data_IF_397456955241
#
_entry.id   IF_397456955241
#
_cell.length_a   1.000
_cell.length_b   1.000
_cell.length_c   1.000
_cell.angle_alpha   90.00
_cell.angle_beta   90.00
_cell.angle_gamma   90.00
#
_symmetry.space_group_name_H-M   'P 1'
#
loop_
_entity.id
_entity.type
_entity.pdbx_description
1 polymer ?
#
# COMPACT_ATOMS: atom_id res chain seq x y z
N UNK A 1 -73.73 -29.40 -55.75
CA UNK A 1 -73.05 -30.89 -55.67
C UNK A 1 -72.48 -30.75 -54.08
N UNK A 2 -72.36 -31.43 -52.86
CA UNK A 2 -72.04 -32.27 -52.13
C UNK A 2 -70.31 -31.76 -51.80
N UNK A 3 -69.40 -31.15 -51.29
CA UNK A 3 -69.04 -31.17 -49.76
C UNK A 3 -68.28 -31.89 -48.79
N UNK A 4 -67.58 -31.40 -47.95
CA UNK A 4 -66.81 -32.46 -46.46
C UNK A 4 -65.77 -30.85 -46.31
N UNK A 5 -66.22 -31.21 -45.12
CA UNK A 5 -65.73 -30.57 -43.66
C UNK A 5 -64.22 -30.99 -43.62
N UNK A 6 -63.47 -29.69 -43.34
CA UNK A 6 -62.22 -30.07 -41.96
C UNK A 6 -61.72 -28.71 -41.33
N UNK A 7 -61.78 -28.28 -39.94
CA UNK A 7 -61.07 -27.21 -39.38
C UNK A 7 -59.86 -28.13 -39.43
N UNK A 8 -58.26 -27.09 -39.26
CA UNK A 8 -58.20 -26.63 -37.67
C UNK A 8 -56.99 -25.57 -38.17
N UNK A 9 -56.98 -24.15 -37.04
CA UNK A 9 -56.07 -23.44 -36.36
C UNK A 9 -55.06 -22.68 -37.24
N UNK A 10 -55.29 -21.37 -37.38
CA UNK A 10 -53.82 -20.19 -37.29
C UNK A 10 -53.08 -20.31 -36.21
N UNK A 11 -52.12 -20.71 -36.30
CA UNK A 11 -50.99 -20.14 -35.60
C UNK A 11 -50.46 -18.63 -35.43
N UNK A 12 -50.85 -18.11 -34.22
CA UNK A 12 -50.33 -16.23 -34.25
C UNK A 12 -48.81 -16.48 -33.55
N UNK A 13 -48.01 -15.75 -34.53
CA UNK A 13 -46.62 -15.85 -34.19
C UNK A 13 -46.67 -14.99 -32.81
N UNK A 14 -46.04 -15.39 -31.37
CA UNK A 14 -46.10 -15.08 -30.00
C UNK A 14 -44.41 -14.23 -30.11
N UNK A 15 -44.26 -13.17 -30.16
CA UNK A 15 -43.26 -12.17 -29.82
C UNK A 15 -42.75 -12.82 -28.56
N UNK A 16 -41.92 -13.18 -27.95
CA UNK A 16 -41.25 -13.93 -26.60
C UNK A 16 -40.55 -12.42 -26.27
N UNK A 17 -41.04 -11.53 -25.34
CA UNK A 17 -40.41 -10.61 -24.59
C UNK A 17 -39.45 -11.29 -23.40
N UNK A 18 -37.76 -11.30 -23.95
CA UNK A 18 -37.18 -11.51 -22.60
C UNK A 18 -37.34 -10.64 -21.32
N UNK A 19 -38.07 -10.89 -20.56
CA UNK A 19 -37.75 -10.67 -18.96
C UNK A 19 -36.03 -10.91 -18.52
N UNK A 20 -35.16 -9.95 -18.78
CA UNK A 20 -34.01 -9.70 -18.20
C UNK A 20 -33.81 -9.70 -16.80
N UNK A 21 -34.45 -10.56 -15.56
CA UNK A 21 -34.07 -10.50 -14.16
C UNK A 21 -33.07 -9.76 -13.86
N UNK A 22 -32.89 -8.80 -13.02
CA UNK A 22 -32.29 -7.84 -12.60
C UNK A 22 -31.52 -8.69 -11.61
N UNK A 23 -30.04 -8.46 -11.59
CA UNK A 23 -29.42 -9.47 -11.07
C UNK A 23 -29.71 -9.27 -9.36
N UNK A 24 -29.82 -10.51 -8.75
CA UNK A 24 -30.22 -10.10 -7.28
C UNK A 24 -28.73 -9.77 -6.19
N UNK A 25 -29.46 -8.95 -5.70
CA UNK A 25 -28.76 -7.99 -4.92
C UNK A 25 -27.50 -8.83 -4.25
N UNK A 26 -26.56 -8.49 -4.63
CA UNK A 26 -25.04 -9.62 -4.17
C UNK A 26 -25.16 -8.80 -2.46
N UNK A 27 -25.68 -9.77 -1.75
CA UNK A 27 -25.50 -10.22 -0.16
C UNK A 27 -24.03 -9.97 0.20
N UNK A 28 -23.53 -8.58 0.83
CA UNK A 28 -22.18 -8.37 1.12
C UNK A 28 -22.28 -8.79 2.50
N UNK A 29 -22.91 -9.75 3.29
CA UNK A 29 -22.47 -10.82 4.23
C UNK A 29 -22.17 -11.77 4.08
N UNK A 30 -22.10 -12.37 2.57
CA UNK A 30 -21.73 -13.69 2.18
C UNK A 30 -20.57 -13.80 1.62
N UNK A 31 -20.01 -12.70 1.46
CA UNK A 31 -18.51 -12.41 1.31
C UNK A 31 -17.52 -12.48 2.58
N UNK A 32 -18.06 -13.18 3.92
CA UNK A 32 -16.92 -13.04 4.77
C UNK A 32 -16.59 -14.75 5.32
N UNK A 33 -17.23 -15.48 4.15
CA UNK A 33 -16.76 -17.14 4.20
C UNK A 33 -16.24 -17.71 3.16
N UNK A 34 -15.49 -17.15 2.30
CA UNK A 34 -14.52 -17.56 1.09
C UNK A 34 -13.11 -17.72 2.25
N UNK A 35 -12.55 -19.00 1.60
CA UNK A 35 -11.34 -19.40 1.81
C UNK A 35 -10.47 -18.27 1.35
N UNK A 36 -9.08 -17.65 2.17
CA UNK A 36 -8.12 -16.72 1.83
C UNK A 36 -7.77 -17.57 0.54
N UNK A 37 -7.18 -16.78 -0.44
CA UNK A 37 -7.24 -17.39 -1.52
C UNK A 37 -5.64 -17.44 -0.77
N UNK A 38 -4.68 -18.93 -1.61
CA UNK A 38 -3.42 -19.08 -1.50
C UNK A 38 -2.77 -18.69 -2.63
N UNK A 39 -1.57 -18.70 -2.82
CA UNK A 39 -0.52 -18.18 -4.07
C UNK A 39 1.21 -18.42 -4.16
N UNK A 40 1.17 -19.13 -5.31
CA UNK A 40 2.74 -18.93 -5.63
C UNK A 40 3.02 -18.61 -6.31
N UNK A 41 4.05 -17.76 -6.86
CA UNK A 41 4.26 -17.05 -8.03
C UNK A 41 5.53 -16.75 -7.81
N UNK A 42 6.10 -17.37 -8.91
CA UNK A 42 7.81 -16.84 -8.64
C UNK A 42 8.38 -17.19 -10.37
N UNK A 43 9.72 -16.69 -10.42
CA UNK A 43 10.35 -15.70 -11.58
C UNK A 43 10.03 -15.08 -12.33
N UNK A 44 9.02 -13.74 -12.18
CA UNK A 44 7.98 -12.98 -12.68
C UNK A 44 9.02 -12.22 -13.63
N UNK A 45 9.03 -11.72 -14.48
CA UNK A 45 9.45 -10.55 -15.08
C UNK A 45 8.15 -9.51 -15.54
N UNK A 46 8.18 -8.59 -15.19
CA UNK A 46 7.32 -7.61 -15.44
C UNK A 46 7.96 -6.85 -16.35
N UNK A 47 7.82 -5.93 -17.56
CA UNK A 47 8.48 -4.45 -17.96
C UNK A 47 7.39 -3.67 -18.47
N UNK A 48 6.75 -2.88 -17.85
CA UNK A 48 6.20 -1.75 -18.33
C UNK A 48 6.93 -0.44 -18.74
N UNK A 49 6.48 0.33 -20.01
CA UNK A 49 7.29 1.06 -20.27
C UNK A 49 6.60 1.75 -21.29
N UNK A 50 6.47 3.72 -21.18
CA UNK A 50 5.79 4.56 -21.99
C UNK A 50 5.92 4.32 -23.25
N UNK A 51 5.51 3.91 -24.77
CA UNK A 51 5.68 4.55 -26.00
C UNK A 51 5.79 5.94 -26.31
N UNK A 52 5.59 6.75 -25.15
CA UNK A 52 5.93 8.38 -25.36
C UNK A 52 6.62 8.58 -24.42
N UNK A 53 6.39 10.56 -24.30
CA UNK A 53 7.59 10.50 -22.93
C UNK A 53 6.43 11.01 -21.56
N UNK A 54 5.61 10.57 -21.54
CA UNK A 54 4.71 10.71 -20.24
C UNK A 54 4.91 9.64 -19.65
N UNK A 55 4.97 10.10 -18.30
CA UNK A 55 5.34 8.78 -17.12
C UNK A 55 4.04 7.82 -17.15
N UNK A 56 3.94 6.84 -16.40
CA UNK A 56 3.38 5.76 -16.63
C UNK A 56 2.85 5.27 -15.89
N UNK A 57 1.66 5.87 -14.70
CA UNK A 57 1.08 5.83 -13.86
C UNK A 57 0.20 4.55 -13.44
N UNK A 58 0.14 3.95 -12.33
CA UNK A 58 -0.68 2.90 -11.80
C UNK A 58 -0.21 1.60 -12.79
N UNK A 59 1.14 1.25 -12.93
CA UNK A 59 1.50 0.05 -13.47
C UNK A 59 1.89 -0.74 -12.46
N UNK A 60 1.14 -1.15 -11.22
CA UNK A 60 1.55 -1.93 -10.32
C UNK A 60 1.96 -3.31 -10.97
N UNK A 61 2.67 -3.94 -10.02
CA UNK A 61 3.84 -5.13 -10.44
C UNK A 61 2.27 -6.27 -9.86
N UNK A 62 2.27 -5.88 -8.84
CA UNK A 62 1.04 -7.38 -8.56
C UNK A 62 0.62 -6.56 -6.97
N UNK A 63 -1.04 -6.54 -7.31
CA UNK A 63 -1.92 -6.43 -5.86
C UNK A 63 -1.78 -7.46 -5.26
N UNK A 64 -2.11 -7.80 -3.91
CA UNK A 64 -2.94 -8.96 -3.11
C UNK A 64 -3.91 -8.19 -2.70
N UNK A 65 -4.71 -8.71 -2.28
CA UNK A 65 -6.06 -8.26 -1.98
C UNK A 65 -6.59 -9.41 -1.34
N UNK A 66 -6.96 -9.64 -0.22
CA UNK A 66 -8.04 -10.70 0.24
C UNK A 66 -7.81 -12.15 0.17
N UNK A 67 -6.42 -11.99 0.41
CA UNK A 67 -5.38 -13.11 0.32
C UNK A 67 -4.69 -14.05 1.82
N UNK A 68 -4.10 -15.12 1.44
CA UNK A 68 -3.19 -15.32 2.64
C UNK A 68 -2.64 -16.66 2.30
N UNK A 69 -1.70 -16.74 2.89
CA UNK A 69 -0.22 -17.77 2.71
C UNK A 69 -0.03 -17.68 1.18
N UNK A 70 0.18 -16.59 0.71
CA UNK A 70 1.24 -15.87 -0.77
C UNK A 70 2.60 -16.23 -0.31
N UNK A 71 3.15 -16.56 -1.62
CA UNK A 71 4.81 -16.50 -1.44
C UNK A 71 4.85 -15.69 -3.23
N UNK A 72 5.86 -14.52 -3.17
CA UNK A 72 5.92 -13.81 -4.67
C UNK A 72 7.35 -13.91 -3.90
N UNK A 73 8.15 -14.80 -4.94
CA UNK A 73 9.54 -14.80 -5.06
C UNK A 73 10.11 -14.96 -6.26
N UNK A 74 11.20 -14.35 -6.64
CA UNK A 74 12.43 -13.90 -7.72
C UNK A 74 11.84 -13.13 -9.03
N UNK A 75 11.45 -12.28 -8.02
CA UNK A 75 10.53 -11.46 -9.58
C UNK A 75 11.93 -9.95 -10.41
N UNK A 76 11.24 -9.95 -11.23
CA UNK A 76 12.10 -8.56 -12.35
C UNK A 76 11.05 -7.67 -12.35
N UNK A 77 10.60 -6.23 -11.94
CA UNK A 77 9.68 -5.61 -11.92
C UNK A 77 10.43 -4.03 -12.30
N UNK A 78 10.24 -3.75 -13.64
CA UNK A 78 10.54 -2.74 -14.26
C UNK A 78 8.69 -1.37 -14.42
N UNK A 79 8.29 -0.73 -13.53
CA UNK A 79 7.01 0.03 -13.71
C UNK A 79 7.45 1.29 -13.54
N UNK A 80 6.23 2.01 -12.90
CA UNK A 80 6.04 3.26 -12.41
C UNK A 80 4.98 3.55 -12.01
N UNK A 81 4.71 2.31 -10.74
CA UNK A 81 4.04 2.18 -9.75
C UNK A 81 4.24 0.93 -8.55
N UNK A 82 3.78 0.53 -7.84
CA UNK A 82 4.47 0.04 -6.74
C UNK A 82 4.70 -1.39 -7.05
N UNK A 83 6.06 -2.13 -6.72
CA UNK A 83 6.38 -3.50 -7.27
C UNK A 83 6.03 -4.33 -6.69
N UNK A 84 5.07 -4.14 -5.60
CA UNK A 84 4.08 -5.11 -4.85
C UNK A 84 3.24 -4.27 -3.74
N UNK A 85 1.99 -4.64 -4.07
CA UNK A 85 1.32 -4.13 -3.23
C UNK A 85 0.07 -4.74 -2.34
N UNK A 86 0.44 -4.55 -0.65
CA UNK A 86 -0.44 -5.52 -0.24
C UNK A 86 -1.60 -4.61 0.17
N UNK A 87 -3.12 -4.96 -0.38
CA UNK A 87 -4.34 -4.38 -0.24
C UNK A 87 -5.04 -4.98 1.20
N UNK A 88 -6.04 -4.61 1.72
CA UNK A 88 -6.68 -5.43 2.61
C UNK A 88 -7.28 -6.44 2.71
N UNK A 89 -6.94 -7.15 3.88
CA UNK A 89 -6.88 -8.24 4.19
C UNK A 89 -6.14 -9.61 3.71
N UNK A 90 -4.70 -9.10 3.39
CA UNK A 90 -3.57 -9.44 3.37
C UNK A 90 -2.69 -10.34 4.63
N UNK A 91 -2.60 -11.92 4.69
CA UNK A 91 -2.30 -12.15 5.74
C UNK A 91 -0.82 -13.64 5.57
N UNK A 92 -0.25 -13.38 6.42
CA UNK A 92 0.82 -14.82 5.78
C UNK A 92 1.09 -14.50 4.35
N UNK A 93 2.19 -13.50 4.15
CA UNK A 93 2.68 -12.84 3.13
C UNK A 93 4.28 -13.01 2.97
N UNK A 94 4.66 -14.00 2.24
CA UNK A 94 6.16 -13.99 1.81
C UNK A 94 6.90 -13.30 0.25
N UNK A 95 7.88 -12.18 0.71
CA UNK A 95 7.67 -11.49 -0.33
C UNK A 95 9.33 -11.24 -0.72
N UNK A 96 9.83 -12.16 -1.69
CA UNK A 96 11.56 -12.95 -1.59
C UNK A 96 12.13 -12.00 -2.68
N UNK A 97 13.50 -11.98 -2.53
CA UNK A 97 14.40 -11.99 -3.78
C UNK A 97 13.74 -11.21 -5.25
N UNK A 98 12.99 -9.67 -4.78
CA UNK A 98 13.01 -9.01 -5.85
C UNK A 98 13.90 -7.57 -6.24
N UNK A 99 13.72 -7.58 -7.86
CA UNK A 99 14.81 -6.39 -7.97
C UNK A 99 13.47 -5.69 -8.86
N UNK A 100 13.06 -4.38 -8.24
CA UNK A 100 12.45 -3.08 -8.73
C UNK A 100 13.04 -2.16 -9.24
N UNK A 101 12.34 -1.35 -10.46
CA UNK A 101 12.99 -0.49 -10.81
C UNK A 101 11.94 0.57 -11.52
N UNK A 102 12.29 1.46 -11.29
CA UNK A 102 10.94 2.90 -11.64
C UNK A 102 9.77 2.90 -10.79
N UNK A 103 9.82 2.26 -9.52
CA UNK A 103 8.37 1.83 -8.86
C UNK A 103 8.61 2.78 -8.08
N UNK A 104 7.06 2.69 -7.59
CA UNK A 104 6.92 3.26 -5.97
C UNK A 104 7.51 2.55 -4.51
N UNK A 105 7.32 1.54 -4.42
CA UNK A 105 8.21 0.70 -3.44
C UNK A 105 7.41 -0.68 -3.38
N UNK A 106 7.98 -1.65 -2.58
CA UNK A 106 7.57 -2.19 -1.40
C UNK A 106 6.43 -1.80 -0.84
N UNK A 107 5.37 -2.00 -1.17
CA UNK A 107 4.01 -0.85 -0.01
C UNK A 107 3.13 -2.26 0.60
N UNK A 108 2.58 -2.00 2.31
CA UNK A 108 2.08 -2.36 2.89
C UNK A 108 0.90 -1.37 2.65
N UNK A 109 -0.29 -1.45 2.17
CA UNK A 109 -1.17 -0.45 1.69
C UNK A 109 -1.45 -0.19 0.47
N UNK A 110 -2.57 0.73 0.17
CA UNK A 110 -3.13 1.47 1.55
C UNK A 110 -4.16 0.90 1.86
N UNK A 111 -4.14 1.64 3.40
CA UNK A 111 -5.58 1.06 4.13
C UNK A 111 -6.46 1.95 4.47
N UNK A 112 -7.46 1.47 5.38
CA UNK A 112 -8.31 2.26 6.33
C UNK A 112 -8.92 3.42 5.13
N UNK A 113 -8.80 3.14 4.04
CA UNK A 113 -9.78 3.79 3.00
C UNK A 113 -10.66 4.15 2.81
N UNK A 114 -12.13 3.12 3.26
CA UNK A 114 -13.26 2.97 3.23
C UNK A 114 -13.76 2.83 4.74
N UNK A 115 -14.94 3.77 5.43
CA UNK A 115 -15.58 3.97 6.28
C UNK A 115 -16.45 2.67 6.51
N UNK A 116 -16.44 2.07 7.78
CA UNK A 116 -17.09 1.48 8.15
C UNK A 116 -16.35 -0.07 7.92
N UNK A 117 -15.24 -0.20 7.15
CA UNK A 117 -14.82 -1.38 6.48
C UNK A 117 -13.04 -1.43 7.75
N UNK A 118 -13.47 -2.95 7.87
CA UNK A 118 -11.95 -2.90 8.56
C UNK A 118 -10.71 -3.26 7.53
N UNK A 119 -9.82 -2.99 7.66
CA UNK A 119 -8.68 -3.36 6.62
C UNK A 119 -7.65 -4.22 7.76
N UNK A 120 -6.89 -5.17 7.31
CA UNK A 120 -5.96 -5.87 7.75
C UNK A 120 -4.76 -6.25 6.85
N UNK A 121 -3.64 -5.92 7.58
CA UNK A 121 -2.05 -6.85 6.83
C UNK A 121 -1.68 -7.16 8.04
N UNK A 122 -1.21 -8.56 8.40
CA UNK A 122 -0.65 -8.99 9.19
C UNK A 122 0.56 -10.28 9.03
N UNK A 123 1.12 -10.57 9.89
CA UNK A 123 2.27 -11.67 9.50
C UNK A 123 3.28 -11.34 8.18
N UNK A 124 3.92 -10.70 7.81
CA UNK A 124 4.41 -10.20 6.13
C UNK A 124 6.52 -10.52 6.20
N UNK A 125 6.77 -11.08 5.63
CA UNK A 125 8.36 -11.10 5.84
C UNK A 125 8.50 -10.99 4.33
N UNK A 126 9.18 -9.45 4.45
CA UNK A 126 9.96 -8.97 3.22
C UNK A 126 11.27 -9.62 3.21
N UNK A 127 11.74 -9.85 2.14
CA UNK A 127 13.45 -10.06 2.42
C UNK A 127 14.10 -10.26 0.81
N UNK A 128 15.58 -9.51 0.73
CA UNK A 128 16.15 -9.69 -0.08
C UNK A 128 15.62 -8.90 -1.82
N UNK A 129 15.57 -7.22 -1.21
CA UNK A 129 15.03 -6.43 -2.03
C UNK A 129 16.21 -5.34 -3.00
N UNK A 130 16.19 -5.69 -4.00
CA UNK A 130 16.91 -4.49 -4.75
C UNK A 130 15.86 -3.27 -5.41
N UNK A 131 16.15 -1.80 -4.73
CA UNK A 131 15.06 -0.88 -4.98
C UNK A 131 15.97 0.02 -6.11
N UNK A 132 15.84 0.46 -7.47
CA UNK A 132 16.42 1.16 -7.78
C UNK A 132 15.63 2.49 -8.49
N UNK A 133 15.63 4.06 -8.68
CA UNK A 133 14.94 4.83 -9.26
C UNK A 133 13.66 4.82 -8.35
N UNK A 134 13.34 4.34 -7.14
CA UNK A 134 11.78 4.36 -7.05
C UNK A 134 11.67 5.92 -6.00
N UNK A 135 10.26 6.17 -5.96
CA UNK A 135 9.54 7.00 -4.37
C UNK A 135 10.55 6.36 -3.38
N UNK A 136 10.08 5.06 -2.99
CA UNK A 136 9.96 4.69 -1.44
C UNK A 136 10.91 3.36 -1.85
N UNK A 137 10.99 2.50 -1.00
CA UNK A 137 11.72 1.36 -0.38
C UNK A 137 10.36 0.21 -0.12
N UNK A 138 11.13 0.46 1.96
CA UNK A 138 9.92 -0.05 2.36
C UNK A 138 8.92 0.45 2.51
N UNK A 139 7.75 0.93 2.28
CA UNK A 139 6.41 1.28 2.61
C UNK A 139 5.35 0.87 3.76
N UNK A 140 4.80 1.48 3.90
CA UNK A 140 3.58 1.34 4.70
C UNK A 140 2.70 2.69 4.95
N UNK A 141 1.40 2.85 4.37
CA UNK A 141 0.59 3.79 3.85
C UNK A 141 -1.08 3.30 4.61
N UNK A 142 -1.02 4.35 5.28
CA UNK A 142 -2.55 4.31 5.70
C UNK A 142 -3.38 5.73 5.78
N UNK A 143 -4.59 5.47 5.29
CA UNK A 143 -5.21 6.64 5.00
C UNK A 143 -5.61 7.43 6.75
N UNK A 144 -5.95 8.68 7.04
CA UNK A 144 -6.51 9.28 8.29
C UNK A 144 -8.03 9.67 7.91
N UNK A 145 -8.55 9.92 8.83
CA UNK A 145 -9.87 10.30 9.00
C UNK A 145 -10.26 11.24 7.75
N UNK A 146 -10.40 10.72 6.52
CA UNK A 146 -11.19 12.00 5.40
C UNK A 146 -12.70 12.39 5.88
N UNK A 147 -12.53 13.15 4.60
CA UNK A 147 -14.32 13.94 4.69
C UNK A 147 -15.13 12.86 4.40
N UNK A 148 -16.31 12.39 4.98
CA UNK A 148 -17.12 12.09 5.15
C UNK A 148 -18.44 12.47 3.73
N UNK A 149 -17.71 12.23 2.68
CA UNK A 149 -18.20 13.11 1.31
C UNK A 149 -18.30 14.41 1.32
N UNK A 150 -18.03 15.29 0.58
CA UNK A 150 -18.97 14.89 -0.81
C UNK A 150 -17.69 16.15 -1.90
N UNK A 151 -17.18 15.63 -2.40
CA UNK A 151 -16.57 16.14 -3.92
C UNK A 151 -18.19 16.35 -5.34
N UNK A 152 -18.24 17.58 -4.63
CA UNK A 152 -19.66 17.81 -6.29
C UNK A 152 -19.44 17.39 -7.78
N UNK A 153 -18.51 17.37 -7.83
CA UNK A 153 -17.95 17.18 -9.02
C UNK A 153 -16.65 16.10 -9.65
N UNK A 154 -16.33 15.24 -8.62
CA UNK A 154 -15.34 14.35 -9.50
C UNK A 154 -16.14 13.00 -9.82
N UNK A 155 -15.93 12.05 -10.78
CA UNK A 155 -16.70 11.43 -11.17
C UNK A 155 -15.44 10.29 -10.38
N UNK A 156 -14.35 10.07 -10.01
CA UNK A 156 -13.39 9.33 -9.05
C UNK A 156 -13.96 9.86 -7.49
N UNK A 157 -14.13 10.75 -6.76
CA UNK A 157 -14.45 11.03 -5.30
C UNK A 157 -15.16 10.03 -4.85
N UNK A 158 -14.25 9.56 -4.33
CA UNK A 158 -15.05 8.20 -3.74
C UNK A 158 -15.84 8.89 -2.39
N UNK A 159 -17.39 8.85 -1.74
CA UNK A 159 -17.87 9.76 -0.44
C UNK A 159 -17.48 8.98 0.52
N UNK A 160 -16.42 8.41 0.63
CA UNK A 160 -15.87 8.20 1.67
C UNK A 160 -14.35 6.96 1.75
N UNK A 161 -13.34 8.21 0.95
CA UNK A 161 -11.61 8.26 1.24
C UNK A 161 -11.51 8.97 2.65
N UNK A 162 -11.06 7.69 3.48
CA UNK A 162 -10.64 7.93 4.72
C UNK A 162 -11.42 7.99 5.66
N UNK A 163 -10.80 7.13 7.26
CA UNK A 163 -11.70 6.54 8.05
C UNK A 163 -12.07 4.85 8.66
N UNK A 164 -11.61 4.12 7.50
CA UNK A 164 -11.50 2.95 7.90
C UNK A 164 -11.03 2.55 8.95
N UNK A 165 -11.51 1.12 9.43
CA UNK A 165 -10.73 1.02 10.94
C UNK A 165 -9.55 -0.23 10.59
N UNK A 166 -8.51 -0.73 11.19
CA UNK A 166 -7.83 -2.15 11.45
C UNK A 166 -6.54 -1.80 11.43
N UNK A 167 -5.79 -2.65 11.15
CA UNK A 167 -4.27 -2.54 11.75
C UNK A 167 -3.06 -3.38 10.76
N UNK A 168 -2.25 -2.99 10.81
CA UNK A 168 -0.63 -3.28 10.08
C UNK A 168 0.20 -4.20 11.28
N UNK A 169 0.16 -5.16 11.39
CA UNK A 169 1.29 -5.94 12.33
C UNK A 169 2.30 -7.08 12.21
N UNK A 170 3.00 -7.19 12.07
CA UNK A 170 4.12 -8.36 12.26
C UNK A 170 4.69 -8.51 10.94
N UNK A 171 5.13 -6.52 10.64
CA UNK A 171 5.55 -6.71 8.92
C UNK A 171 7.31 -6.93 9.34
N UNK A 172 8.05 -7.49 8.51
CA UNK A 172 9.15 -7.10 8.57
C UNK A 172 10.00 -7.28 7.22
N UNK A 173 10.88 -5.93 6.98
CA UNK A 173 11.54 -5.56 5.72
C UNK A 173 12.95 -5.86 6.58
N UNK A 174 13.47 -6.47 5.24
CA UNK A 174 14.95 -7.38 5.41
C UNK A 174 15.82 -7.37 4.28
N UNK A 175 16.82 -6.81 4.04
CA UNK A 175 18.13 -7.27 3.54
C UNK A 175 17.25 -6.49 2.21
N UNK A 176 16.77 -4.92 2.31
CA UNK A 176 16.97 -3.96 1.36
C UNK A 176 18.10 -3.13 0.87
N UNK A 177 18.64 -3.20 -0.48
CA UNK A 177 19.42 -2.41 -0.89
C UNK A 177 18.83 -1.27 -2.15
N UNK A 178 18.96 -0.27 -1.70
CA UNK A 178 18.31 1.18 -2.37
C UNK A 178 19.46 1.92 -3.00
N UNK A 179 19.05 2.19 -4.48
CA UNK A 179 19.74 3.20 -5.11
C UNK A 179 19.23 3.94 -5.86
N UNK A 180 19.32 5.33 -5.77
CA UNK A 180 18.86 6.50 -5.84
C UNK A 180 17.26 6.67 -5.74
N UNK A 181 16.70 5.93 -4.28
CA UNK A 181 15.78 5.97 -4.02
C UNK A 181 15.08 7.58 -3.32
N UNK A 182 13.96 7.83 -3.56
CA UNK A 182 13.73 9.20 -3.13
C UNK A 182 13.43 9.83 -1.32
N UNK A 183 12.75 8.15 -0.83
CA UNK A 183 12.54 8.05 0.27
C UNK A 183 12.63 6.71 1.06
N UNK A 184 14.00 5.81 0.67
CA UNK A 184 13.88 4.86 1.46
C UNK A 184 12.63 3.80 2.14
N UNK A 185 12.57 4.38 3.30
CA UNK A 185 11.99 4.03 4.16
C UNK A 185 10.89 5.10 4.91
N UNK A 186 9.44 5.09 4.60
CA UNK A 186 8.17 4.98 4.88
C UNK A 186 7.64 4.70 5.65
N UNK A 187 6.70 5.15 7.00
CA UNK A 187 5.59 4.72 7.50
C UNK A 187 4.29 5.80 7.19
N UNK A 188 3.66 5.82 6.99
CA UNK A 188 2.81 7.41 6.88
C UNK A 188 1.19 6.75 7.00
N UNK A 189 0.73 7.91 8.35
CA UNK A 189 -0.81 7.65 8.53
C UNK A 189 -1.50 8.82 7.72
N UNK A 190 -1.16 9.64 6.67
CA UNK A 190 -1.07 10.17 6.05
C UNK A 190 -1.36 10.66 4.66
N UNK A 191 -1.66 9.40 4.22
CA UNK A 191 -1.99 8.76 2.85
C UNK A 191 -2.80 9.45 1.82
N UNK A 192 -2.60 10.37 0.66
CA UNK A 192 -3.42 11.32 0.10
C UNK A 192 -4.04 12.07 0.77
N UNK A 193 -3.43 12.72 1.80
CA UNK A 193 -3.76 14.07 2.26
C UNK A 193 -2.76 14.83 3.01
N UNK A 194 -2.84 16.53 3.11
CA UNK A 194 -1.54 17.13 3.59
C UNK A 194 -1.67 16.91 5.15
N UNK A 195 -0.41 17.35 6.07
CA UNK A 195 -0.19 16.92 7.06
C UNK A 195 -1.44 17.57 8.11
N UNK A 196 -1.72 18.79 7.95
CA UNK A 196 -2.37 19.41 8.30
C UNK A 196 -3.67 19.07 9.10
N UNK A 197 -4.14 18.59 7.75
CA UNK A 197 -5.47 17.78 7.47
C UNK A 197 -5.40 16.59 8.49
N UNK A 198 -4.35 15.88 7.88
CA UNK A 198 -4.68 14.27 8.64
C UNK A 198 -4.32 14.91 10.60
N UNK A 199 -3.48 16.39 10.85
CA UNK A 199 -3.30 16.20 12.30
C UNK A 199 -4.55 16.32 12.70
N UNK A 200 -5.12 17.27 12.45
CA UNK A 200 -6.96 17.43 12.41
C UNK A 200 -8.02 16.30 12.38
N UNK A 201 -7.76 15.34 11.49
CA UNK A 201 -7.99 13.71 11.34
C UNK A 201 -7.26 12.55 11.24
N UNK A 202 -7.01 12.33 12.63
CA UNK A 202 -6.14 11.51 12.55
C UNK A 202 -6.02 9.72 12.19
N UNK A 203 -5.42 9.00 11.75
CA UNK A 203 -5.65 7.49 11.51
C UNK A 203 -6.59 7.35 12.58
N UNK A 204 -7.37 5.72 12.13
CA UNK A 204 -8.11 4.72 12.60
C UNK A 204 -7.02 3.65 12.70
N UNK A 205 -6.48 3.50 11.79
CA UNK A 205 -5.34 2.50 11.56
C UNK A 205 -4.83 2.40 13.22
N UNK A 206 -4.00 0.52 13.47
CA UNK A 206 -2.72 1.13 14.43
C UNK A 206 -1.90 0.50 13.47
N UNK A 207 -0.29 0.64 13.71
CA UNK A 207 0.84 -0.04 13.12
C UNK A 207 1.81 -0.39 14.26
N UNK A 208 2.03 -1.74 13.92
CA UNK A 208 2.48 -2.55 15.63
C UNK A 208 3.26 -3.04 15.03
N UNK A 209 4.25 -4.05 15.58
CA UNK A 209 5.83 -4.92 15.45
C UNK A 209 5.88 -4.85 14.24
N UNK A 210 6.63 -3.52 13.72
CA UNK A 210 7.24 -3.40 12.45
C UNK A 210 9.12 -3.26 12.50
N UNK A 211 9.92 -4.56 11.67
CA UNK A 211 11.00 -4.50 11.60
C UNK A 211 11.73 -4.66 10.67
N UNK A 212 12.81 -3.39 10.85
CA UNK A 212 13.57 -2.78 9.64
C UNK A 212 15.09 -3.68 9.75
N UNK A 213 15.52 -4.60 9.25
CA UNK A 213 16.27 -5.35 9.31
C UNK A 213 17.65 -4.79 7.96
N UNK A 214 19.18 -4.60 8.18
CA UNK A 214 19.97 -4.10 6.86
C UNK A 214 18.99 -3.66 5.73
N UNK A 215 18.52 -1.98 5.99
CA UNK A 215 18.11 -1.59 4.92
C UNK A 215 19.17 -0.70 4.62
N UNK A 216 19.64 -0.50 3.61
CA UNK A 216 20.80 0.36 3.14
C UNK A 216 20.91 0.86 1.76
N UNK A 217 21.64 1.31 1.67
CA UNK A 217 21.96 2.08 0.48
C UNK A 217 21.70 3.44 -0.03
N UNK A 218 21.65 4.16 -1.11
CA UNK A 218 21.65 6.07 -1.27
C UNK A 218 20.59 6.08 -1.78
N UNK A 219 19.90 7.27 -0.83
CA UNK A 219 18.34 7.81 -1.43
C UNK A 219 18.84 8.71 -2.91
N UNK A 220 17.77 9.70 -3.48
CA UNK A 220 18.34 10.09 -4.36
C UNK A 220 18.47 11.95 -4.29
N UNK A 221 18.33 12.02 -3.13
CA UNK A 221 18.04 13.45 -2.25
C UNK A 221 17.09 14.29 -2.84
N UNK A 222 16.40 13.97 -3.88
CA UNK A 222 15.08 14.13 -3.79
C UNK A 222 14.29 15.13 -2.95
N UNK A 223 13.90 14.66 -1.74
CA UNK A 223 13.81 14.87 -0.22
C UNK A 223 15.11 15.51 0.47
N UNK A 224 15.86 16.20 -0.07
CA UNK A 224 17.11 16.83 0.32
C UNK A 224 17.55 16.10 1.27
N UNK A 225 17.74 16.23 2.43
CA UNK A 225 18.54 15.13 3.50
C UNK A 225 17.89 14.42 3.88
N UNK A 226 16.28 14.12 4.09
CA UNK A 226 15.60 12.97 4.50
C UNK A 226 15.71 11.55 3.50
N UNK A 227 16.03 10.92 4.35
CA UNK A 227 16.37 9.64 3.96
C UNK A 227 14.82 8.60 4.52
N UNK A 228 14.41 8.87 5.12
CA UNK A 228 12.88 8.29 6.04
C UNK A 228 12.13 9.63 6.71
N UNK A 229 11.00 8.79 6.63
CA UNK A 229 9.60 9.42 7.25
C UNK A 229 8.55 7.70 8.11
N UNK A 230 8.83 7.86 9.49
CA UNK A 230 8.05 7.28 10.32
C UNK A 230 7.28 8.20 11.19
N UNK A 231 6.19 8.36 10.22
CA UNK A 231 4.77 9.13 10.68
C UNK A 231 3.71 8.52 10.94
N UNK A 232 3.34 8.70 12.35
CA UNK A 232 1.96 7.73 12.82
C UNK A 232 1.00 8.61 13.59
N UNK A 233 -0.06 8.87 13.30
CA UNK A 233 -1.22 9.61 13.70
C UNK A 233 -1.70 8.97 15.69
N UNK A 234 -2.49 7.95 15.49
CA UNK A 234 -2.49 7.07 16.64
C UNK A 234 -0.32 6.61 16.66
N UNK A 235 0.23 6.47 18.11
CA UNK A 235 1.34 6.48 18.15
C UNK A 235 1.65 4.54 17.77
N UNK A 236 2.45 4.53 16.46
CA UNK A 236 3.35 3.61 16.42
C UNK A 236 3.79 2.90 17.81
N UNK A 237 4.11 1.24 17.70
CA UNK A 237 4.47 0.91 18.88
C UNK A 237 5.19 -0.77 18.47
N UNK A 238 6.43 -1.40 19.20
CA UNK A 238 7.43 -1.85 18.39
C UNK A 238 8.18 -1.42 17.25
N UNK A 239 8.46 -0.59 16.80
CA UNK A 239 9.43 0.06 15.57
C UNK A 239 10.60 -0.28 16.19
N UNK A 240 10.92 -0.59 15.01
CA UNK A 240 12.52 -1.27 15.17
C UNK A 240 13.57 -1.25 13.68
N UNK A 241 14.84 -0.81 14.02
CA UNK A 241 15.31 -0.77 13.06
C UNK A 241 16.90 -1.67 13.37
N UNK A 242 17.56 -2.40 12.75
CA UNK A 242 19.04 -2.85 13.26
C UNK A 242 19.79 -2.84 11.56
N UNK A 243 21.17 -2.13 11.53
CA UNK A 243 21.87 -2.63 10.46
C UNK A 243 21.30 -1.52 9.17
N UNK A 244 20.41 -0.89 9.43
CA UNK A 244 19.98 0.10 8.59
C UNK A 244 21.14 1.71 8.62
N UNK A 245 21.25 1.44 7.31
CA UNK A 245 21.84 2.43 7.17
C UNK A 245 22.23 3.32 5.52
N UNK A 246 21.18 4.29 5.84
CA UNK A 246 20.94 5.15 4.26
C UNK A 246 22.04 6.02 4.28
N UNK A 247 22.38 6.66 2.98
CA UNK A 247 23.47 7.73 2.60
C UNK A 247 22.85 8.77 1.54
N UNK A 248 22.95 9.93 1.31
CA UNK A 248 22.80 10.55 0.64
C UNK A 248 23.70 10.55 -1.03
N UNK A 249 23.42 11.08 -1.94
CA UNK A 249 23.98 11.05 -2.78
C UNK A 249 25.04 12.28 -3.42
N UNK A 250 26.99 11.49 -3.31
CA UNK A 250 27.91 12.42 -3.77
C UNK A 250 28.18 13.08 -4.65
N UNK A 251 28.95 14.28 -5.34
CA UNK A 251 29.35 14.87 -4.47
C UNK A 251 28.41 16.10 -3.88
N UNK A 252 26.95 16.41 -4.08
CA UNK A 252 26.12 17.10 -3.57
C UNK A 252 25.99 16.87 -2.50
N UNK A 253 25.91 16.31 -1.35
CA UNK A 253 25.50 16.09 0.12
C UNK A 253 26.49 15.68 0.65
N UNK A 254 28.13 16.05 0.08
CA UNK A 254 29.58 15.57 0.93
C UNK A 254 29.02 16.74 2.54
N UNK A 255 29.56 15.66 3.51
CA UNK A 255 29.58 16.41 4.74
C UNK A 255 27.94 16.38 5.14
N UNK A 256 27.41 16.31 4.34
CA UNK A 256 25.95 16.57 4.83
C UNK A 256 25.09 15.21 5.62
N UNK A 257 24.44 15.12 6.93
CA UNK A 257 24.17 14.11 7.60
C UNK A 257 22.59 13.13 7.26
N UNK A 258 22.35 12.16 6.93
CA UNK A 258 21.22 11.33 6.31
C UNK A 258 20.37 11.63 7.45
N UNK A 259 18.88 11.99 7.44
CA UNK A 259 17.64 12.49 8.49
C UNK A 259 16.90 11.32 8.27
N UNK A 260 16.17 10.84 9.75
CA UNK A 260 15.21 9.96 9.59
C UNK A 260 14.15 10.71 10.91
N UNK A 261 13.33 11.20 10.09
CA UNK A 261 12.03 12.39 10.61
C UNK A 261 11.08 10.93 11.36
N UNK A 262 11.33 10.98 12.48
CA UNK A 262 10.16 10.26 13.32
C UNK A 262 9.18 10.79 14.29
N UNK A 263 7.89 11.02 13.76
CA UNK A 263 6.71 11.48 14.92
C UNK A 263 5.49 10.40 15.62
N UNK A 264 5.32 10.54 16.79
CA UNK A 264 4.25 9.58 17.02
C UNK A 264 4.86 8.03 17.09
N UNK A 265 5.72 7.69 17.42
CA UNK A 265 6.52 6.33 17.37
C UNK A 265 6.82 6.04 19.01
N UNK A 266 6.47 4.70 19.76
CA UNK A 266 6.53 4.81 21.40
C UNK A 266 6.77 3.23 21.11
N UNK A 267 7.82 3.31 22.27
CA UNK A 267 8.07 1.98 23.02
C UNK A 267 9.61 1.79 21.60
N UNK A 268 10.11 2.67 21.36
CA UNK A 268 11.40 2.41 20.09
C UNK A 268 12.70 1.42 21.00
N UNK A 269 12.42 0.53 20.77
CA UNK A 269 13.84 -0.15 21.07
C UNK A 269 14.88 0.58 20.08
N UNK A 270 16.07 0.97 21.05
CA UNK A 270 16.84 2.20 19.81
C UNK A 270 16.98 2.08 18.59
N UNK A 271 16.13 3.09 17.36
CA UNK A 271 16.77 2.94 16.25
C UNK A 271 17.34 3.20 16.31
N UNK A 272 18.28 2.29 16.23
CA UNK A 272 19.86 2.65 16.71
C UNK A 272 20.50 2.51 14.68
N UNK A 273 20.40 4.00 14.48
CA UNK A 273 21.31 4.01 13.52
C UNK A 273 22.01 4.82 14.05
N UNK A 274 23.35 3.45 13.63
CA UNK A 274 24.64 3.61 14.61
C UNK A 274 25.14 5.15 13.81
N UNK A 275 25.51 6.20 14.58
CA UNK A 275 25.91 7.59 14.35
C UNK A 275 27.23 8.01 13.24
N UNK A 276 27.06 9.43 13.28
CA UNK A 276 26.56 10.26 14.04
C UNK A 276 25.70 11.68 13.09
N UNK A 277 24.90 11.70 13.42
CA UNK A 277 24.65 12.46 14.63
C UNK A 277 22.70 12.66 15.28
N UNK A 278 22.49 12.44 16.71
CA UNK A 278 21.39 12.75 17.06
C UNK A 278 20.24 12.16 16.52
N UNK A 279 19.74 11.33 16.63
CA UNK A 279 18.10 10.85 16.98
C UNK A 279 17.74 12.46 17.86
N UNK A 280 17.40 13.65 17.50
CA UNK A 280 16.35 14.41 18.05
C UNK A 280 15.16 14.70 18.10
N UNK A 281 14.93 13.01 19.07
CA UNK A 281 13.64 13.58 19.29
C UNK A 281 13.23 14.71 20.44
N UNK A 282 12.52 15.38 19.58
CA UNK A 282 11.61 16.74 20.30
C UNK A 282 10.59 16.04 21.03
N UNK A 283 10.73 15.83 21.50
CA UNK A 283 8.78 15.32 22.69
C UNK A 283 8.12 16.37 22.95
N UNK A 284 7.72 17.15 22.32
CA UNK A 284 7.10 18.34 22.41
C UNK A 284 6.31 17.60 23.63
N UNK A 285 6.39 17.91 24.97
CA UNK A 285 5.82 18.04 26.28
C UNK A 285 4.44 18.53 25.91
N UNK A 286 3.24 18.19 25.70
CA UNK A 286 2.06 18.67 26.05
C UNK A 286 2.39 19.27 27.47
N UNK A 287 1.95 20.07 27.55
CA UNK A 287 1.82 21.31 28.79
C UNK A 287 -0.01 20.94 28.38
N UNK A 288 -0.75 20.30 29.21
CA UNK A 288 -2.09 20.49 29.81
C UNK A 288 -2.32 21.89 30.27
N UNK A 289 -3.64 22.67 29.17
CA UNK A 289 -3.97 23.72 29.88
C UNK A 289 -5.05 23.61 29.06
#
# INVERSE_FOLDING_TARGET
>A
MKGFFSTLLLGASLLAATVQAAPAPIDKRAVAALPPRTGRCRNIKINAVSASKYFIYNTDGIDVYRSSSVKLVNWNVNNGDDCVSLKPNSTEIEIGNMVCNGSHDISVGSLGQYRGQTDIVQNVNIYNISMSNAQAGARIKVSCLGPRAVWPNSPFADPASGGGLGFVKNITFKNFVNNNVDAPLIITSCYNYKQPFCEANPSLMTISDVTYINVTGTASGKQNNVVGVLDCSNPCTSISATGTNLTLPLPKFAGVTPVYNCTHIRDETPVSVTQPQVAVLRTSTLTRS
#
